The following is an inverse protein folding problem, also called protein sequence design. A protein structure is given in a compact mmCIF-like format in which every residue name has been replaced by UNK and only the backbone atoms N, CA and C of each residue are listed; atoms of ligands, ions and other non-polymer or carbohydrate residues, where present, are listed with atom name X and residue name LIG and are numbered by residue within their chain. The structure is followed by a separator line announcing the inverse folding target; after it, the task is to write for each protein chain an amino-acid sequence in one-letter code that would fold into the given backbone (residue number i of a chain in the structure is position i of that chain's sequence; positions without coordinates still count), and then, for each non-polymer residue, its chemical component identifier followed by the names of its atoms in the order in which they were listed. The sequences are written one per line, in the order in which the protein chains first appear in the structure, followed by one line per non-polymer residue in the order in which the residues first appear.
data_IF_110418608695
#
_entry.id   IF_110418608695
#
_cell.length_a   1.000
_cell.length_b   1.000
_cell.length_c   1.000
_cell.angle_alpha   90.00
_cell.angle_beta   90.00
_cell.angle_gamma   90.00
#
_symmetry.space_group_name_H-M   'P 1'
#
loop_
_entity.id
_entity.type
_entity.pdbx_description
1 polymer ?
#
# COMPACT_ATOMS: atom_id res chain seq x y z
N UNK A 1 9.43 -21.62 1.41
CA UNK A 1 9.76 -20.33 2.29
C UNK A 1 8.46 -19.80 1.83
N UNK A 2 7.44 -19.79 2.62
CA UNK A 2 6.25 -18.81 2.51
C UNK A 2 6.69 -17.47 2.38
N UNK A 3 6.59 -16.55 0.96
CA UNK A 3 6.49 -15.41 0.29
C UNK A 3 5.55 -14.61 1.65
N UNK A 4 5.96 -13.69 2.07
CA UNK A 4 5.45 -12.28 2.63
C UNK A 4 4.29 -12.28 2.43
N UNK A 5 2.83 -11.27 3.13
CA UNK A 5 1.59 -11.22 2.67
C UNK A 5 2.19 -9.98 1.65
N UNK A 6 3.12 -9.02 1.64
CA UNK A 6 2.88 -7.78 0.87
C UNK A 6 3.51 -9.01 -0.80
N UNK A 7 4.42 -9.74 -0.80
CA UNK A 7 4.91 -10.31 -1.85
C UNK A 7 3.79 -11.56 -2.69
N UNK A 8 2.88 -11.87 -1.82
CA UNK A 8 1.56 -12.26 -2.71
C UNK A 8 0.48 -11.20 -2.94
N UNK A 9 0.68 -10.35 -2.37
CA UNK A 9 -0.16 -9.06 -3.29
C UNK A 9 0.52 -8.22 -4.19
N UNK A 10 1.38 -8.20 -4.64
CA UNK A 10 2.21 -8.01 -5.30
C UNK A 10 2.46 -9.16 -6.93
N UNK A 11 2.24 -10.25 -6.25
CA UNK A 11 2.27 -10.72 -7.44
C UNK A 11 0.50 -11.71 -8.01
N UNK A 12 -0.31 -10.95 -7.27
CA UNK A 12 -1.61 -11.43 -7.63
C UNK A 12 -2.10 -10.56 -8.70
N UNK A 13 -3.21 -10.84 -8.95
CA UNK A 13 -4.10 -9.99 -10.00
C UNK A 13 -5.00 -9.18 -9.93
N UNK A 14 -5.07 -8.86 -8.79
CA UNK A 14 -5.85 -7.88 -8.00
C UNK A 14 -5.20 -5.96 -8.71
N UNK A 15 -6.25 -5.23 -8.87
CA UNK A 15 -6.52 -3.74 -9.78
C UNK A 15 -6.10 -3.29 -8.72
N UNK A 16 -4.74 -2.42 -9.13
CA UNK A 16 -3.99 -1.32 -7.92
C UNK A 16 -5.44 -0.80 -6.55
N UNK A 17 -6.17 -0.48 -7.39
CA UNK A 17 -7.57 0.08 -6.50
C UNK A 17 -7.61 -1.22 -5.37
N UNK A 18 -7.70 -2.60 -5.73
CA UNK A 18 -7.93 -3.29 -4.14
C UNK A 18 -6.79 -3.45 -3.67
N UNK A 19 -5.06 -3.56 -4.25
CA UNK A 19 -3.98 -3.83 -3.73
C UNK A 19 -4.17 -2.25 -2.56
N UNK A 20 -4.27 -1.23 -2.92
CA UNK A 20 -4.46 -0.05 -2.05
C UNK A 20 -5.06 -0.30 -0.71
N UNK A 21 -6.66 -1.02 -1.11
CA UNK A 21 -7.48 -1.43 -0.19
C UNK A 21 -7.16 -1.89 1.04
N UNK A 22 -6.93 -3.18 0.23
CA UNK A 22 -5.82 -4.19 1.26
C UNK A 22 -4.63 -3.77 1.91
N UNK A 23 -3.52 -2.80 1.11
CA UNK A 23 -2.97 -2.30 1.93
C UNK A 23 -3.20 -1.27 3.39
N UNK A 24 -3.98 -0.82 3.25
CA UNK A 24 -4.97 0.12 4.00
C UNK A 24 -5.22 -0.87 5.12
N UNK A 25 -6.33 -1.18 5.01
CA UNK A 25 -6.86 -2.31 6.15
C UNK A 25 -5.56 -3.05 6.64
N UNK A 26 -4.51 -3.66 5.91
CA UNK A 26 -3.61 -4.11 6.98
C UNK A 26 -2.84 -3.61 8.17
N UNK A 27 -2.50 -2.05 6.83
CA UNK A 27 -1.56 -0.96 8.18
C UNK A 27 -2.40 -0.31 8.93
N UNK A 28 -3.48 0.11 8.51
CA UNK A 28 -4.50 0.86 9.35
C UNK A 28 -5.66 0.73 9.56
N UNK A 29 -6.17 -0.77 9.71
CA UNK A 29 -7.56 -1.46 9.88
C UNK A 29 -8.59 -0.77 9.64
N UNK A 30 -8.49 0.13 8.41
CA UNK A 30 -9.90 1.15 7.97
C UNK A 30 -9.56 1.36 5.96
N UNK A 31 -10.36 1.49 5.63
CA UNK A 31 -10.04 1.76 3.93
C UNK A 31 -9.49 3.58 3.88
N UNK A 32 -8.84 3.69 2.88
CA UNK A 32 -8.22 4.98 2.54
C UNK A 32 -9.69 5.97 2.63
N UNK A 33 -8.93 7.27 2.68
CA UNK A 33 -9.60 8.36 2.50
C UNK A 33 -9.78 8.42 0.86
N UNK A 34 -10.38 9.47 -0.07
CA UNK A 34 -10.17 9.67 -1.44
C UNK A 34 -8.69 10.50 -1.95
N UNK A 35 -8.30 11.02 -0.87
CA UNK A 35 -6.98 11.65 -0.77
C UNK A 35 -5.74 10.44 -0.80
N UNK A 36 -5.96 9.84 -0.01
CA UNK A 36 -5.02 8.93 0.38
C UNK A 36 -4.60 7.85 -0.75
N UNK A 37 -6.37 7.61 -1.15
CA UNK A 37 -6.17 6.40 -2.75
C UNK A 37 -5.73 7.40 -3.85
N UNK A 38 -5.64 8.50 -3.98
CA UNK A 38 -5.49 9.25 -5.06
C UNK A 38 -3.89 9.24 -4.85
N UNK A 39 -3.04 9.61 -3.74
CA UNK A 39 -1.42 9.85 -3.06
C UNK A 39 -0.94 8.46 -3.74
N UNK A 40 -1.85 7.18 -3.10
CA UNK A 40 -1.01 5.87 -3.44
C UNK A 40 -1.50 5.51 -4.82
N UNK A 41 -2.62 5.79 -5.46
CA UNK A 41 -2.47 5.21 -7.44
C UNK A 41 -1.53 6.28 -7.95
N UNK A 42 -0.94 7.55 -7.08
CA UNK A 42 0.03 7.87 -7.78
C UNK A 42 1.72 6.96 -7.75
N UNK A 43 1.62 6.17 -7.25
CA UNK A 43 2.37 5.25 -6.90
C UNK A 43 2.66 3.58 -7.73
N UNK A 44 1.31 3.76 -8.06
CA UNK A 44 1.07 2.22 -8.47
C UNK A 44 0.95 2.30 -10.10
N UNK A 45 1.00 1.22 -11.30
CA UNK A 45 2.32 1.05 -11.52
C UNK A 45 3.01 1.83 -12.58
N UNK A 46 4.76 2.29 -11.98
CA UNK A 46 5.07 3.20 -13.63
C UNK A 46 5.98 2.22 -14.08
N UNK A 47 6.62 1.10 -13.57
CA UNK A 47 7.77 -0.18 -14.05
C UNK A 47 7.65 -1.69 -14.13
N UNK A 48 7.59 -1.40 -11.95
CA UNK A 48 8.09 -2.58 -11.66
C UNK A 48 6.75 -2.85 -10.82
N UNK A 49 5.90 -3.92 -11.04
CA UNK A 49 4.75 -4.03 -9.76
C UNK A 49 4.93 -4.36 -8.72
N UNK A 50 6.54 -5.16 -8.44
CA UNK A 50 6.32 -5.87 -6.88
C UNK A 50 7.09 -4.81 -6.13
N UNK A 51 7.77 -4.25 -7.03
CA UNK A 51 8.95 -2.71 -6.28
C UNK A 51 7.68 -1.94 -5.61
N UNK A 52 7.07 -1.43 -6.74
CA UNK A 52 5.63 -0.06 -6.77
C UNK A 52 4.85 -1.05 -5.50
N UNK A 53 4.44 -1.75 -4.96
CA UNK A 53 3.81 -2.49 -3.86
C UNK A 53 4.52 -2.13 -2.77
N UNK A 54 5.35 -2.92 -2.76
CA UNK A 54 6.75 -3.02 -1.51
C UNK A 54 6.91 -1.42 -1.48
N UNK A 55 7.51 -1.25 -1.95
CA UNK A 55 7.11 0.77 -1.67
C UNK A 55 5.90 1.35 -1.07
N UNK A 56 4.61 0.94 -1.58
CA UNK A 56 3.67 1.56 -1.33
C UNK A 56 3.30 0.92 0.16
N UNK A 57 3.91 0.13 0.88
CA UNK A 57 3.87 -0.76 2.22
C UNK A 57 4.95 -0.07 3.12
N UNK A 58 6.07 0.53 2.07
CA UNK A 58 7.42 0.73 3.27
C UNK A 58 6.66 2.91 3.09
N UNK A 59 6.62 3.50 2.33
CA UNK A 59 5.35 4.71 2.61
C UNK A 59 4.13 4.46 3.53
N UNK A 60 3.62 3.68 3.82
CA UNK A 60 2.46 3.55 4.37
C UNK A 60 3.19 3.20 6.07
N UNK A 61 3.98 2.27 6.23
CA UNK A 61 4.90 2.29 7.34
C UNK A 61 5.67 3.72 7.84
N UNK A 62 5.61 4.32 7.10
CA UNK A 62 6.60 5.69 7.74
C UNK A 62 5.44 6.45 7.45
N UNK A 63 4.49 6.29 7.55
CA UNK A 63 3.53 7.83 6.92
C UNK A 63 3.18 8.24 8.84
N UNK A 64 3.48 9.34 8.55
CA UNK A 64 3.25 10.51 10.46
C UNK A 64 1.72 10.26 10.77
N UNK A 65 0.74 8.93 10.45
CA UNK A 65 -0.29 8.95 10.75
C UNK A 65 -0.63 8.95 12.46
N UNK A 66 0.93 8.61 13.10
CA UNK A 66 0.79 8.54 14.81
C UNK A 66 1.97 9.65 14.91
N UNK A 67 2.71 10.13 13.90
CA UNK A 67 3.20 11.95 14.68
C UNK A 67 2.18 12.56 15.20
N UNK A 68 2.36 12.48 17.14
CA UNK A 68 2.20 13.58 17.98
C UNK A 68 2.89 14.47 17.78
N UNK A 69 3.15 15.41 17.00
CA UNK A 69 3.47 16.24 16.91
C UNK A 69 3.19 17.08 18.48
N UNK A 70 3.92 17.42 19.04
CA UNK A 70 4.05 18.33 20.47
C UNK A 70 4.01 19.67 19.61
#
# INVERSE_FOLDING_TARGET
MTAGRVARLAASDMANAEIIDEAYLLMFSRRPTAEESKKAAASLPSKDRRLSVEDLFWALLNTPEFSFID
#
